data_IF_418568638594
#
_entry.id   IF_418568638594
#
_cell.length_a   1.000
_cell.length_b   1.000
_cell.length_c   1.000
_cell.angle_alpha   90.00
_cell.angle_beta   90.00
_cell.angle_gamma   90.00
#
_symmetry.space_group_name_H-M   'P 1'
#
loop_
_entity.id
_entity.type
_entity.pdbx_description
1 polymer ?
#
# COMPACT_ATOMS: atom_id res chain seq x y z
N UNK A 1 0.11 2.15 30.31
CA UNK A 1 0.47 1.27 29.24
C UNK A 1 1.03 2.36 27.71
N UNK A 2 2.24 2.65 27.57
CA UNK A 2 2.66 3.80 26.35
C UNK A 2 2.19 2.61 24.85
N UNK A 3 1.14 2.81 24.30
CA UNK A 3 1.04 2.43 23.39
C UNK A 3 1.99 2.84 21.62
N UNK A 4 2.87 1.66 21.02
CA UNK A 4 4.05 1.90 20.78
C UNK A 4 3.30 2.96 19.57
N UNK A 5 4.12 3.56 19.32
CA UNK A 5 3.83 4.28 17.76
C UNK A 5 2.69 3.85 16.80
N UNK A 6 1.79 4.54 16.37
CA UNK A 6 0.78 3.64 15.15
C UNK A 6 2.20 3.22 14.42
N UNK A 7 1.81 1.96 13.78
CA UNK A 7 3.00 1.39 13.42
C UNK A 7 2.76 1.80 11.61
N UNK A 8 1.68 1.93 11.18
CA UNK A 8 1.67 2.67 10.14
C UNK A 8 1.15 4.29 10.40
N UNK A 9 1.36 5.44 9.46
CA UNK A 9 0.81 6.47 9.29
C UNK A 9 -0.18 6.93 8.00
N UNK A 10 -1.01 7.39 8.60
CA UNK A 10 -1.70 7.87 7.61
C UNK A 10 -1.44 8.64 6.35
N UNK A 11 -0.70 9.47 6.24
CA UNK A 11 0.03 9.55 5.07
C UNK A 11 0.54 8.48 4.37
N UNK A 12 1.35 7.66 4.64
CA UNK A 12 1.89 6.47 4.24
C UNK A 12 0.93 5.47 3.34
N UNK A 13 -0.22 5.08 4.22
CA UNK A 13 -1.37 4.84 3.40
C UNK A 13 -2.21 5.32 2.22
N UNK A 14 -2.24 6.25 2.13
CA UNK A 14 -2.68 7.31 1.73
C UNK A 14 -1.91 7.26 0.75
N UNK A 15 -0.38 7.59 0.69
CA UNK A 15 0.80 7.13 -0.42
C UNK A 15 0.75 6.02 -1.04
N UNK A 16 0.28 4.41 -0.66
CA UNK A 16 -0.29 3.24 -0.81
C UNK A 16 -1.51 3.54 -1.88
N UNK A 17 -2.59 4.05 -1.38
CA UNK A 17 -3.67 4.30 -1.80
C UNK A 17 -3.13 5.05 -3.39
N UNK A 18 -3.23 5.73 -3.26
CA UNK A 18 -2.80 6.64 -4.90
C UNK A 18 -1.75 5.68 -6.03
N UNK A 19 -0.81 4.66 -4.93
CA UNK A 19 0.10 3.92 -5.93
C UNK A 19 -0.66 2.85 -6.47
N UNK A 20 -1.85 2.59 -5.91
CA UNK A 20 -2.59 1.40 -6.30
C UNK A 20 -3.41 1.12 -6.93
N UNK A 21 -3.93 3.05 -6.74
CA UNK A 21 -4.98 3.89 -7.73
C UNK A 21 -4.28 3.69 -9.19
N UNK A 22 -3.19 4.31 -9.55
CA UNK A 22 -2.47 4.43 -10.43
C UNK A 22 -2.28 3.37 -11.69
N UNK A 23 -1.60 2.02 -10.62
CA UNK A 23 -1.67 0.88 -11.54
C UNK A 23 -2.50 0.46 -11.79
N UNK A 24 -4.33 0.37 -11.43
CA UNK A 24 -5.45 0.34 -11.71
C UNK A 24 -5.81 -0.78 -10.81
N UNK A 25 -4.90 -1.53 -9.80
CA UNK A 25 -5.57 -2.27 -8.80
C UNK A 25 -6.86 -2.32 -7.98
N UNK A 26 -7.64 -2.68 -7.88
CA UNK A 26 -8.97 -2.14 -7.19
C UNK A 26 -9.00 -2.98 -5.94
N UNK A 27 -8.24 -4.19 -5.63
CA UNK A 27 -8.03 -4.81 -4.32
C UNK A 27 -6.90 -4.88 -4.09
N UNK A 28 -6.44 -4.13 -2.68
CA UNK A 28 -5.40 -4.01 -2.16
C UNK A 28 -5.08 -4.44 -0.26
N UNK A 29 -4.47 -4.78 0.27
CA UNK A 29 -4.01 -4.99 1.67
C UNK A 29 -2.56 -4.33 2.26
N UNK A 30 -2.66 -4.26 3.12
CA UNK A 30 -1.84 -3.40 3.60
C UNK A 30 -1.50 -4.14 4.94
N UNK A 31 -0.57 -5.12 5.30
CA UNK A 31 0.18 -5.79 6.31
C UNK A 31 1.47 -4.96 7.04
N UNK A 32 1.02 -4.94 8.61
CA UNK A 32 2.32 -3.73 9.76
C UNK A 32 2.57 -5.39 10.39
N UNK A 33 3.97 -5.91 10.27
CA UNK A 33 4.49 -6.31 10.59
C UNK A 33 4.76 -5.87 12.60
N UNK A 34 5.00 -6.90 13.30
CA UNK A 34 5.68 -6.41 14.80
C UNK A 34 7.13 -6.19 14.64
N UNK A 35 7.87 -6.10 13.65
CA UNK A 35 8.83 -5.01 13.56
C UNK A 35 9.38 -4.21 12.56
N UNK A 36 7.49 -3.00 12.48
CA UNK A 36 7.28 -2.42 11.80
C UNK A 36 7.80 -2.47 10.41
N UNK A 37 7.82 -3.31 9.21
CA UNK A 37 8.20 -3.86 7.84
C UNK A 37 6.42 -3.69 7.55
N UNK A 38 5.94 -2.53 6.55
CA UNK A 38 5.18 -2.79 6.01
C UNK A 38 5.39 -4.11 4.55
N UNK A 39 4.50 -4.16 4.16
CA UNK A 39 4.35 -5.18 3.11
C UNK A 39 2.63 -4.77 2.51
N UNK A 40 2.73 -4.75 1.27
CA UNK A 40 1.69 -4.34 0.42
C UNK A 40 1.26 -5.55 -0.59
N UNK A 41 0.03 -5.66 -0.67
CA UNK A 41 -0.15 -6.94 -1.07
C UNK A 41 -1.27 -6.64 -2.40
N UNK A 42 -1.13 -6.34 -3.23
CA UNK A 42 -1.78 -6.32 -4.78
C UNK A 42 -2.95 -7.75 -4.91
N UNK A 43 -4.34 -7.57 -5.10
CA UNK A 43 -4.83 -8.29 -5.21
C UNK A 43 -5.04 -8.02 -6.63
N UNK A 44 -6.54 -8.30 -6.94
CA UNK A 44 -6.41 -8.56 -8.38
C UNK A 44 -6.33 -6.64 -8.99
N UNK A 45 -5.52 -6.97 -9.91
CA UNK A 45 -5.41 -5.74 -11.37
C UNK A 45 -6.91 -5.97 -11.73
N UNK A 46 -7.52 -4.72 -12.32
CA UNK A 46 -8.37 -4.69 -12.83
C UNK A 46 -7.74 -4.42 -14.32
N UNK A 47 -7.19 -4.97 -15.34
CA UNK A 47 -6.48 -5.28 -16.61
C UNK A 47 -7.16 -3.81 -17.92
N UNK A 48 -8.86 -3.54 -17.51
CA UNK A 48 -8.86 -2.04 -18.00
C UNK A 48 -8.08 -1.20 -17.66
N UNK A 49 -7.77 -0.67 -16.34
CA UNK A 49 -7.23 0.02 -15.76
C UNK A 49 -5.70 0.18 -15.61
N UNK A 50 -4.73 -1.30 -16.31
CA UNK A 50 -3.61 -1.55 -16.39
C UNK A 50 -2.59 -0.46 -16.59
N UNK A 51 -1.72 0.42 -15.01
CA UNK A 51 -1.23 1.56 -15.07
C UNK A 51 0.47 0.65 -14.91
N UNK A 52 1.30 1.86 -14.41
CA UNK A 52 2.90 1.41 -14.54
C UNK A 52 2.90 0.86 -12.86
N UNK A 53 3.90 0.03 -12.81
CA UNK A 53 4.31 -0.72 -11.50
C UNK A 53 4.12 -0.33 -10.59
N UNK A 54 3.73 -0.45 -9.62
CA UNK A 54 3.38 0.06 -8.16
C UNK A 54 4.75 0.62 -7.33
N UNK A 55 6.13 -0.17 -7.84
CA UNK A 55 7.04 -0.18 -7.05
C UNK A 55 8.02 0.99 -7.82
N UNK A 56 7.09 1.21 -8.90
CA UNK A 56 7.97 2.30 -9.51
C UNK A 56 7.52 3.77 -8.80
N UNK A 57 6.02 3.87 -8.24
CA UNK A 57 5.49 4.96 -7.41
C UNK A 57 5.99 4.91 -5.97
N UNK A 58 6.45 4.02 -5.23
CA UNK A 58 6.86 4.14 -4.13
C UNK A 58 8.03 4.49 -3.64
N UNK A 59 8.76 5.10 -4.11
CA UNK A 59 10.35 5.42 -4.05
C UNK A 59 10.09 6.55 -2.84
#
# INVERSE_FOLDING_TARGET
MSYPRAALKQSDLTRYAKAMQAAGIAEWRVEVLPNGKHVIIAGKVDEAFAGPDPDELLK
#
